data_IF_939684523010
#
_entry.id   IF_939684523010
#
_cell.length_a   1.000
_cell.length_b   1.000
_cell.length_c   1.000
_cell.angle_alpha   90.00
_cell.angle_beta   90.00
_cell.angle_gamma   90.00
#
_symmetry.space_group_name_H-M   'P 1'
#
loop_
_entity.id
_entity.type
_entity.pdbx_description
1 polymer ?
#
# COMPACT_ATOMS: atom_id res chain seq x y z
N UNK A 1 -1.12 19.67 -21.03
CA UNK A 1 0.06 19.52 -20.35
C UNK A 1 0.36 18.00 -20.32
N UNK A 2 0.76 17.10 -20.73
CA UNK A 2 0.74 15.32 -20.89
C UNK A 2 1.64 15.37 -19.08
N UNK A 3 1.05 14.93 -18.68
CA UNK A 3 2.12 13.72 -17.59
C UNK A 3 2.66 13.16 -18.09
N UNK A 4 3.81 13.46 -17.97
CA UNK A 4 5.26 11.97 -17.59
C UNK A 4 4.61 10.79 -17.34
N UNK A 5 5.31 9.64 -18.52
CA UNK A 5 4.64 8.54 -18.34
C UNK A 5 5.62 7.79 -16.16
N UNK A 6 7.07 8.44 -15.83
CA UNK A 6 6.66 8.36 -14.47
C UNK A 6 6.32 9.16 -13.33
N UNK A 7 5.15 10.23 -13.83
CA UNK A 7 4.64 10.86 -13.03
C UNK A 7 3.30 9.95 -12.53
N UNK A 8 2.74 9.10 -13.59
CA UNK A 8 2.21 8.24 -13.70
C UNK A 8 2.10 6.98 -12.65
N UNK A 9 3.30 6.78 -12.62
CA UNK A 9 3.70 5.62 -11.73
C UNK A 9 4.11 6.56 -9.86
N UNK A 10 4.24 7.50 -9.84
CA UNK A 10 3.95 8.26 -8.84
C UNK A 10 2.88 8.21 -8.33
N UNK A 11 2.00 8.48 -9.03
CA UNK A 11 0.46 9.03 -8.69
C UNK A 11 -0.15 7.45 -8.23
N UNK A 12 0.18 6.53 -8.97
CA UNK A 12 -0.10 4.98 -8.66
C UNK A 12 0.21 4.83 -7.51
N UNK A 13 1.70 4.67 -7.09
CA UNK A 13 2.20 4.41 -5.39
C UNK A 13 1.65 5.01 -4.61
N UNK A 14 1.46 6.58 -4.53
CA UNK A 14 0.55 7.89 -3.63
C UNK A 14 -0.57 6.77 -3.83
N UNK A 15 -1.27 6.35 -4.21
CA UNK A 15 -2.65 5.86 -4.28
C UNK A 15 -2.60 4.72 -3.72
N UNK A 16 -1.96 3.77 -3.90
CA UNK A 16 -1.48 2.58 -2.81
C UNK A 16 -0.94 3.13 -1.73
N UNK A 17 -0.37 4.00 -1.45
CA UNK A 17 -0.03 4.42 -0.08
C UNK A 17 -1.22 5.30 0.66
N UNK A 18 -2.13 5.93 -0.29
CA UNK A 18 -3.76 6.16 0.60
C UNK A 18 -4.44 5.35 1.23
N UNK A 19 -4.95 4.36 0.42
CA UNK A 19 -5.69 3.28 0.77
C UNK A 19 -4.98 2.32 1.32
N UNK A 20 -3.51 1.76 1.57
CA UNK A 20 -2.85 1.07 2.44
C UNK A 20 -3.30 1.62 3.79
N UNK A 21 -2.96 2.78 4.29
CA UNK A 21 -2.90 3.38 5.62
C UNK A 21 -3.65 3.58 6.20
N UNK A 22 -4.91 4.05 5.03
CA UNK A 22 -6.01 4.37 5.85
C UNK A 22 -7.01 2.93 6.22
N UNK A 23 -6.44 1.82 5.34
CA UNK A 23 -7.28 0.41 5.43
C UNK A 23 -6.97 0.06 7.50
N UNK A 24 -5.51 0.39 7.12
CA UNK A 24 -4.97 -0.43 8.15
C UNK A 24 -5.22 0.80 9.95
N UNK A 25 -6.02 2.04 9.28
CA UNK A 25 -6.23 3.05 10.63
C UNK A 25 -7.85 2.68 10.88
N UNK A 26 -8.88 2.46 9.96
CA UNK A 26 -9.99 2.83 9.93
C UNK A 26 -10.13 1.04 10.13
N UNK A 27 -9.90 0.38 9.27
CA UNK A 27 -10.61 -1.18 9.11
C UNK A 27 -10.75 -1.67 10.41
N UNK A 28 -9.92 -1.74 11.46
CA UNK A 28 -9.49 -2.56 12.47
C UNK A 28 -10.70 -1.91 13.80
N UNK A 29 -10.88 -0.60 13.78
CA UNK A 29 -12.16 -0.48 14.36
C UNK A 29 -13.56 -0.79 14.03
N UNK A 30 -13.93 -0.74 12.56
CA UNK A 30 -15.33 -0.94 11.96
C UNK A 30 -15.31 -2.80 12.58
N UNK A 31 -13.95 -3.60 12.20
CA UNK A 31 -14.31 -4.72 12.05
C UNK A 31 -14.99 -5.24 13.86
N UNK A 32 -14.11 -4.79 14.45
CA UNK A 32 -14.82 -4.88 16.22
C UNK A 32 -15.93 -4.31 16.34
N UNK A 33 -16.57 -3.09 15.98
CA UNK A 33 -17.63 -2.86 16.14
C UNK A 33 -19.10 -3.82 15.65
N UNK A 34 -18.19 -4.71 14.66
CA UNK A 34 -19.21 -5.78 13.70
C UNK A 34 -19.02 -6.74 14.52
N UNK A 35 -18.37 -7.11 15.57
CA UNK A 35 -18.02 -8.26 16.50
C UNK A 35 -17.23 -9.08 16.22
N UNK A 36 -15.86 -8.52 15.25
CA UNK A 36 -14.95 -9.48 15.31
C UNK A 36 -13.54 -9.32 16.29
N UNK A 37 -13.11 -9.86 16.88
CA UNK A 37 -12.14 -9.95 17.77
C UNK A 37 -10.70 -9.12 17.22
N UNK A 38 -9.52 -8.47 18.22
CA UNK A 38 -8.60 -7.69 17.59
C UNK A 38 -7.75 -8.91 17.34
N UNK A 39 -7.92 -10.00 17.43
CA UNK A 39 -6.75 -11.50 16.72
C UNK A 39 -7.34 -11.60 15.53
N UNK A 40 -8.90 -11.85 15.35
CA UNK A 40 -9.31 -11.87 14.18
C UNK A 40 -8.92 -10.71 12.60
N UNK A 41 -9.15 -9.57 13.28
CA UNK A 41 -8.88 -8.61 12.94
C UNK A 41 -7.34 -8.23 12.34
N UNK A 42 -6.31 -8.24 13.70
CA UNK A 42 -4.84 -8.46 13.22
C UNK A 42 -4.42 -9.44 12.26
N UNK A 43 -5.11 -10.41 11.97
CA UNK A 43 -5.03 -11.85 11.23
C UNK A 43 -5.30 -11.70 9.77
N UNK A 44 -6.41 -10.60 9.58
CA UNK A 44 -6.60 -10.11 8.08
C UNK A 44 -5.28 -9.66 7.50
N UNK A 45 -5.01 -8.78 8.54
CA UNK A 45 -3.71 -7.90 7.95
C UNK A 45 -2.27 -8.75 7.86
N UNK A 46 -2.22 -9.64 8.39
CA UNK A 46 -0.77 -10.35 8.73
C UNK A 46 -0.71 -11.61 7.48
N UNK A 47 -2.35 -12.56 7.37
CA UNK A 47 -2.15 -13.77 6.27
C UNK A 47 -1.93 -12.30 4.73
N UNK A 48 -2.47 -11.39 4.56
CA UNK A 48 -2.05 -10.25 3.81
C UNK A 48 -0.58 -9.75 3.59
N UNK A 49 -0.36 -9.62 4.67
CA UNK A 49 1.61 -8.78 4.26
C UNK A 49 2.52 -10.51 4.40
N UNK A 50 1.95 -11.91 4.45
CA UNK A 50 2.50 -12.58 4.28
C UNK A 50 2.38 -13.20 2.56
N UNK A 51 1.65 -12.94 2.12
CA UNK A 51 0.75 -13.30 0.59
C UNK A 51 1.87 -12.27 0.09
N UNK A 52 2.10 -11.11 0.62
CA UNK A 52 2.84 -9.81 -0.35
C UNK A 52 4.16 -10.10 -0.61
N UNK A 53 4.98 -9.86 0.89
CA UNK A 53 5.98 -10.56 0.81
C UNK A 53 6.43 -11.99 0.01
N UNK A 54 5.99 -13.11 -0.12
CA UNK A 54 5.98 -14.50 -0.74
C UNK A 54 5.79 -14.04 -2.41
N UNK A 55 4.74 -13.13 -2.65
CA UNK A 55 4.84 -12.47 -3.86
C UNK A 55 5.58 -11.25 -4.78
N UNK A 56 5.77 -10.70 -4.16
CA UNK A 56 6.69 -9.49 -4.57
C UNK A 56 7.99 -9.90 -5.28
N UNK A 57 8.14 -10.22 -5.19
CA UNK A 57 9.70 -11.73 -5.50
C UNK A 57 9.34 -12.22 -7.14
N UNK A 58 8.04 -12.62 -7.11
CA UNK A 58 7.46 -13.66 -8.18
C UNK A 58 7.25 -12.62 -9.14
N UNK A 59 6.34 -11.23 -8.88
CA UNK A 59 6.26 -9.99 -9.71
C UNK A 59 7.60 -9.79 -9.87
N UNK A 60 8.59 -9.76 -9.49
CA UNK A 60 9.52 -8.37 -9.59
C UNK A 60 9.94 -9.48 -11.04
N UNK A 61 9.94 -10.47 -11.32
CA UNK A 61 10.62 -12.01 -12.14
C UNK A 61 9.69 -11.79 -13.29
N UNK A 62 7.96 -11.85 -13.22
CA UNK A 62 7.14 -11.80 -14.20
C UNK A 62 7.19 -10.45 -14.72
N UNK A 63 7.17 -9.48 -14.00
CA UNK A 63 7.51 -7.86 -14.80
C UNK A 63 8.78 -8.31 -15.81
N UNK A 64 10.27 -8.83 -15.43
CA UNK A 64 10.46 -8.69 -16.80
C UNK A 64 9.90 -9.51 -18.16
N UNK A 65 9.13 -10.72 -17.56
CA UNK A 65 8.48 -11.58 -18.65
C UNK A 65 7.42 -10.93 -19.31
N UNK A 66 6.29 -10.15 -18.80
CA UNK A 66 5.10 -9.48 -19.02
C UNK A 66 5.06 -8.47 -19.20
N UNK A 67 6.48 -8.04 -19.17
CA UNK A 67 6.34 -6.55 -19.45
C UNK A 67 6.09 -5.24 -17.91
N UNK A 68 7.03 -4.48 -17.50
CA UNK A 68 6.97 -3.64 -16.15
C UNK A 68 5.52 -3.07 -16.20
N UNK A 69 5.26 -2.38 -17.41
CA UNK A 69 3.96 -1.45 -17.72
C UNK A 69 2.81 -2.45 -17.06
N UNK A 70 2.42 -3.68 -17.89
CA UNK A 70 1.79 -4.32 -17.76
C UNK A 70 1.17 -5.02 -16.23
N UNK A 71 2.25 -5.52 -15.31
CA UNK A 71 2.23 -5.84 -14.38
C UNK A 71 2.03 -4.73 -13.31
N UNK A 72 2.53 -3.63 -13.47
CA UNK A 72 2.36 -2.54 -12.68
C UNK A 72 0.58 -2.14 -12.74
N UNK A 73 -0.21 -1.99 -13.94
CA UNK A 73 -1.03 -2.10 -14.10
C UNK A 73 -2.25 -2.95 -13.49
N UNK A 74 -1.61 -4.74 -13.23
CA UNK A 74 -2.05 -5.68 -13.15
C UNK A 74 -2.30 -5.39 -11.51
N UNK A 75 -1.12 -5.20 -11.12
CA UNK A 75 -1.25 -4.24 -9.16
C UNK A 75 -1.71 -3.80 -8.95
N UNK A 76 -2.11 -2.44 -9.51
CA UNK A 76 -2.77 -1.43 -9.02
C UNK A 76 -4.60 -2.06 -9.53
N UNK A 77 -4.72 -2.45 -10.07
CA UNK A 77 -6.02 -3.34 -10.98
C UNK A 77 -6.50 -4.04 -9.44
N UNK A 78 -5.46 -5.02 -9.24
CA UNK A 78 -5.74 -6.16 -7.70
C UNK A 78 -5.90 -5.40 -6.47
N UNK A 79 -5.35 -4.13 -6.46
CA UNK A 79 -5.02 -2.94 -5.35
C UNK A 79 -6.65 -2.28 -5.10
N UNK A 80 -7.23 -2.26 -6.73
CA UNK A 80 -8.64 -1.33 -6.45
C UNK A 80 -9.56 -2.44 -5.84
N UNK A 81 -9.27 -3.46 -6.56
CA UNK A 81 -10.29 -4.80 -6.56
C UNK A 81 -10.36 -4.68 -4.92
N UNK A 82 -9.51 -5.01 -3.68
CA UNK A 82 -9.15 -5.72 -2.71
C UNK A 82 -9.91 -4.45 -2.00
N UNK A 83 -9.72 -3.31 -2.26
CA UNK A 83 -10.41 -2.14 -1.25
C UNK A 83 -12.26 -2.68 -1.62
N UNK A 84 -12.39 -2.94 -2.72
CA UNK A 84 -13.96 -3.02 -3.01
C UNK A 84 -14.06 -4.19 -2.37
N UNK A 85 -13.79 -5.11 -2.59
CA UNK A 85 -13.77 -6.60 -2.01
C UNK A 85 -13.62 -6.36 -0.57
N UNK A 86 -12.95 -5.80 0.11
CA UNK A 86 -12.96 -5.44 1.44
C UNK A 86 -14.14 -4.74 2.28
N UNK A 87 -14.60 -3.78 1.83
CA UNK A 87 -15.75 -3.10 1.90
C UNK A 87 -16.61 -3.88 1.91
N UNK A 88 -17.39 -4.20 0.57
CA UNK A 88 -18.41 -5.49 0.73
C UNK A 88 -19.00 -5.78 1.92
N UNK A 89 -17.98 -6.84 2.42
CA UNK A 89 -18.66 -7.51 3.42
C UNK A 89 -18.98 -7.18 4.52
N UNK A 90 -18.43 -5.91 5.10
CA UNK A 90 -18.50 -4.54 5.68
C UNK A 90 -20.35 -4.07 5.87
N UNK A 91 -20.27 -3.90 4.85
CA UNK A 91 -21.33 -3.33 4.38
C UNK A 91 -22.77 -3.96 4.33
N UNK A 92 -22.33 -5.65 3.92
CA UNK A 92 -23.66 -6.45 3.80
C UNK A 92 -24.01 -6.91 5.61
N UNK A 93 -23.08 -6.89 6.21
CA UNK A 93 -23.26 -7.12 7.57
C UNK A 93 -24.17 -6.16 8.57
N UNK A 94 -23.51 -4.85 7.79
CA UNK A 94 -24.18 -3.87 8.89
C UNK A 94 -26.06 -3.61 8.34
N UNK A 95 -26.13 -3.99 7.08
CA UNK A 95 -27.50 -3.92 6.61
C UNK A 95 -28.38 -5.35 6.71
N UNK A 96 -27.73 -6.10 7.32
CA UNK A 96 -28.26 -7.57 7.59
C UNK A 96 -28.32 -8.49 6.60
N UNK A 97 -27.41 -8.28 5.36
CA UNK A 97 -27.69 -8.95 4.22
C UNK A 97 -26.69 -10.13 4.52
N UNK A 98 -25.46 -10.07 4.85
CA UNK A 98 -24.73 -11.15 5.10
C UNK A 98 -24.39 -11.78 6.76
N UNK A 99 -24.70 -13.01 7.27
CA UNK A 99 -24.06 -13.24 8.53
C UNK A 99 -22.93 -13.17 8.79
N UNK A 100 -23.06 -12.56 10.07
CA UNK A 100 -21.67 -12.16 10.97
C UNK A 100 -20.09 -13.40 10.43
N UNK A 101 -20.88 -14.52 10.67
CA UNK A 101 -19.83 -15.65 10.36
C UNK A 101 -19.23 -15.91 9.44
N UNK A 102 -19.49 -15.04 7.95
CA UNK A 102 -18.95 -14.66 7.09
C UNK A 102 -18.28 -13.69 6.68
N UNK A 103 -18.47 -13.10 7.97
CA UNK A 103 -17.36 -11.56 7.95
C UNK A 103 -15.59 -11.89 8.11
N UNK A 104 -15.40 -12.62 8.72
CA UNK A 104 -14.12 -13.16 8.61
C UNK A 104 -13.25 -13.65 7.82
N UNK A 105 -13.55 -14.59 6.89
CA UNK A 105 -12.98 -15.41 5.95
C UNK A 105 -13.34 -14.27 4.51
N UNK A 106 -14.36 -13.53 4.62
CA UNK A 106 -14.65 -12.42 3.58
C UNK A 106 -13.48 -10.70 3.70
N UNK A 107 -13.49 -11.09 4.44
CA UNK A 107 -11.92 -9.86 4.80
C UNK A 107 -10.96 -10.33 4.49
N UNK A 108 -10.73 -11.97 4.85
CA UNK A 108 -9.68 -12.36 4.84
C UNK A 108 -9.31 -12.36 3.27
N UNK A 109 -9.87 -13.00 2.67
CA UNK A 109 -10.27 -13.22 0.79
C UNK A 109 -9.40 -12.06 0.34
N UNK A 110 -10.58 -10.47 0.42
CA UNK A 110 -10.64 -9.52 0.39
C UNK A 110 -9.33 -8.75 0.24
N UNK A 111 -8.45 -9.16 1.42
CA UNK A 111 -7.05 -8.63 1.65
C UNK A 111 -6.02 -9.52 0.83
N UNK A 112 -6.63 -11.11 0.77
CA UNK A 112 -5.40 -11.56 0.16
C UNK A 112 -5.09 -10.99 -1.51
N UNK A 113 -6.49 -10.28 -1.98
CA UNK A 113 -6.61 -9.57 -3.13
C UNK A 113 -5.14 -9.00 -3.22
N UNK A 114 -5.32 -7.96 -2.35
CA UNK A 114 -4.18 -6.84 -2.36
C UNK A 114 -2.62 -7.86 -1.75
N UNK A 115 -2.71 -8.88 -1.10
CA UNK A 115 -1.27 -9.08 -0.83
C UNK A 115 -0.74 -10.07 -2.15
N UNK A 116 -1.35 -11.13 -2.93
CA UNK A 116 -1.45 -11.60 -3.83
C UNK A 116 -1.15 -10.81 -5.02
N UNK A 117 -2.11 -10.03 -5.52
CA UNK A 117 -1.80 -9.19 -7.21
C UNK A 117 -1.86 -7.58 -6.51
N UNK A 118 -1.67 -6.66 -5.75
CA UNK A 118 -1.50 -5.66 -5.36
C UNK A 118 -0.04 -5.43 -5.25
N UNK A 119 0.11 -6.62 -4.32
CA UNK A 119 2.32 -6.68 -4.27
C UNK A 119 2.62 -6.66 -5.56
N UNK A 120 1.97 -6.80 -7.10
CA UNK A 120 2.88 -6.91 -8.05
C UNK A 120 3.07 -4.82 -8.45
N UNK A 121 2.16 -3.96 -7.85
CA UNK A 121 2.52 -2.14 -8.69
C UNK A 121 4.04 -1.92 -8.27
N UNK A 122 4.42 -2.33 -6.54
CA UNK A 122 5.59 -1.75 -6.53
C UNK A 122 7.29 -2.51 -7.10
N UNK A 123 7.38 -3.36 -6.97
CA UNK A 123 8.25 -4.01 -8.06
C UNK A 123 8.66 -3.80 -9.52
N UNK A 124 7.00 -3.56 -9.94
CA UNK A 124 7.36 -3.38 -11.29
C UNK A 124 7.28 -1.87 -11.74
N UNK A 125 6.96 -1.08 -10.77
CA UNK A 125 7.30 0.64 -11.11
C UNK A 125 9.03 0.86 -10.35
N UNK A 126 9.50 -0.14 -9.85
CA UNK A 126 10.92 0.64 -9.26
C UNK A 126 11.57 -0.14 -10.60
N UNK A 127 11.54 -1.28 -11.27
CA UNK A 127 12.25 -2.27 -12.67
C UNK A 127 11.87 -1.25 -13.28
N UNK A 128 10.69 -0.55 -13.49
CA UNK A 128 10.62 0.36 -14.76
C UNK A 128 11.42 1.51 -15.01
N UNK A 129 12.15 2.18 -13.13
CA UNK A 129 12.56 3.18 -13.40
C UNK A 129 13.86 2.88 -13.54
N UNK A 130 14.00 1.55 -13.01
CA UNK A 130 15.78 0.99 -13.22
C UNK A 130 16.28 0.62 -14.35
N UNK A 131 15.12 0.62 -15.51
CA UNK A 131 15.26 0.52 -17.19
C UNK A 131 15.57 1.19 -17.69
N UNK A 132 14.91 2.51 -17.48
CA UNK A 132 14.51 3.79 -18.09
C UNK A 132 16.06 4.90 -17.17
N UNK A 133 16.39 4.79 -15.95
CA UNK A 133 17.21 5.85 -15.70
C UNK A 133 18.86 5.19 -15.63
N UNK A 134 19.63 6.51 -16.42
CA UNK A 134 21.24 6.40 -16.12
C UNK A 134 21.31 5.59 -14.57
N UNK A 135 22.63 5.24 -14.45
CA UNK A 135 22.69 4.34 -12.81
C UNK A 135 22.85 5.19 -11.71
N UNK A 136 23.53 6.83 -12.61
CA UNK A 136 24.17 7.99 -11.29
C UNK A 136 22.52 8.65 -11.44
N UNK A 137 21.41 8.86 -11.55
CA UNK A 137 20.03 9.20 -11.48
C UNK A 137 19.39 8.51 -10.60
N UNK A 138 19.43 6.74 -10.81
CA UNK A 138 18.34 6.07 -10.23
C UNK A 138 17.93 6.25 -9.09
N UNK A 139 19.01 6.53 -7.57
CA UNK A 139 18.99 6.63 -6.50
C UNK A 139 17.62 7.59 -6.24
N UNK A 140 17.94 8.75 -6.98
CA UNK A 140 16.89 9.78 -6.99
C UNK A 140 15.60 9.95 -7.65
N UNK A 141 15.65 8.94 -8.80
CA UNK A 141 14.27 8.88 -9.08
C UNK A 141 13.47 7.86 -8.11
N UNK A 142 14.56 6.77 -7.38
CA UNK A 142 13.93 5.65 -6.71
C UNK A 142 13.16 6.69 -5.30
N UNK A 143 14.24 7.06 -4.70
CA UNK A 143 13.62 8.34 -3.68
C UNK A 143 12.69 9.03 -3.88
N UNK A 144 12.35 9.43 -5.56
CA UNK A 144 10.87 10.44 -5.95
C UNK A 144 9.67 9.32 -5.55
N UNK A 145 9.72 8.18 -5.91
CA UNK A 145 8.95 6.68 -6.01
C UNK A 145 8.29 6.86 -4.54
N UNK A 146 9.51 6.66 -3.74
CA UNK A 146 9.00 6.12 -2.51
C UNK A 146 8.14 7.34 -1.66
N UNK A 147 9.16 8.76 -1.92
CA UNK A 147 8.34 9.90 -1.35
C UNK A 147 6.55 10.09 -1.42
N UNK A 148 6.57 9.87 -2.84
CA UNK A 148 5.28 9.62 -3.66
C UNK A 148 4.21 8.48 -2.90
N UNK A 149 4.74 7.27 -2.19
CA UNK A 149 4.16 6.38 -0.93
C UNK A 149 4.10 6.35 -0.32
N UNK A 150 5.20 7.34 0.40
CA UNK A 150 4.89 7.85 1.52
C UNK A 150 4.07 9.19 1.94
N UNK A 151 4.20 10.37 0.95
CA UNK A 151 3.05 11.01 0.75
C UNK A 151 1.58 10.78 0.43
N UNK A 152 1.39 9.44 0.32
CA UNK A 152 -0.17 8.94 0.10
C UNK A 152 -0.05 7.74 1.72
N UNK A 153 0.84 7.24 2.28
CA UNK A 153 0.14 7.08 3.70
C UNK A 153 -0.10 8.15 4.71
N UNK A 154 0.67 9.49 4.70
CA UNK A 154 0.24 10.61 5.29
C UNK A 154 -1.40 10.88 5.09
N UNK A 155 -1.25 11.17 3.83
CA UNK A 155 -2.55 11.74 3.49
C UNK A 155 -3.86 10.60 3.00
N UNK A 156 -3.39 9.50 3.67
CA UNK A 156 -4.91 8.39 3.60
C UNK A 156 -5.59 8.79 4.69
N UNK A 157 -5.53 8.65 5.85
CA UNK A 157 -6.13 8.64 6.64
C UNK A 157 -6.55 9.79 6.86
N UNK A 158 -6.38 11.19 6.55
CA UNK A 158 -6.74 12.45 6.74
C UNK A 158 -7.66 12.69 5.69
N UNK A 159 -7.44 12.60 4.35
CA UNK A 159 -8.33 12.20 3.38
C UNK A 159 -9.20 10.73 3.53
N UNK A 160 -9.16 9.54 3.88
CA UNK A 160 -10.46 8.68 4.12
C UNK A 160 -10.92 9.07 5.30
N UNK A 161 -10.48 10.08 6.51
CA UNK A 161 -11.36 10.25 7.61
C UNK A 161 -12.01 11.41 6.94
N UNK A 162 -11.79 12.33 6.13
CA UNK A 162 -12.90 13.51 5.25
C UNK A 162 -13.92 12.56 4.58
N UNK A 163 -13.58 11.77 3.83
CA UNK A 163 -14.64 10.81 2.89
C UNK A 163 -15.24 9.89 3.72
N UNK A 164 -14.99 9.60 5.38
CA UNK A 164 -16.14 9.01 5.86
C UNK A 164 -16.94 9.83 6.19
N UNK A 165 -16.89 10.51 6.82
CA UNK A 165 -17.71 11.65 7.18
C UNK A 165 -19.22 12.00 6.03
N UNK A 166 -18.97 11.16 4.96
CA UNK A 166 -20.22 11.35 3.79
C UNK A 166 -20.67 9.98 3.74
N UNK A 167 -20.00 8.84 3.77
CA UNK A 167 -20.32 7.42 3.80
C UNK A 167 -18.85 6.85 4.19
N UNK A 168 -19.65 5.00 5.45
CA UNK A 168 -18.23 4.53 5.88
C UNK A 168 -17.76 4.04 4.21
N UNK A 169 -18.00 3.71 3.36
CA UNK A 169 -17.99 3.06 2.22
C UNK A 169 -17.29 4.14 0.93
N UNK A 170 -17.52 5.25 1.12
CA UNK A 170 -17.26 6.41 0.26
C UNK A 170 -15.62 6.47 0.18
N UNK A 171 -14.60 6.36 1.08
CA UNK A 171 -13.09 6.05 0.71
C UNK A 171 -12.71 4.96 0.02
N UNK A 172 -13.55 4.13 0.13
CA UNK A 172 -12.72 2.15 -0.39
C UNK A 172 -13.00 2.80 -2.36
N UNK A 173 -14.67 3.57 -2.14
CA UNK A 173 -14.64 3.61 -3.68
C UNK A 173 -13.67 4.67 -4.40
N UNK A 174 -13.70 6.13 -3.84
CA UNK A 174 -12.81 6.79 -4.10
C UNK A 174 -11.82 6.39 -4.41
N UNK A 175 -10.87 5.92 -3.79
CA UNK A 175 -9.13 4.96 -3.56
C UNK A 175 -9.25 4.28 -4.75
N UNK A 176 -10.45 3.51 -4.69
CA UNK A 176 -10.13 2.12 -5.86
C UNK A 176 -10.75 2.99 -7.11
N UNK A 177 -11.18 3.71 -7.26
CA UNK A 177 -11.69 4.78 -8.71
C UNK A 177 -9.80 5.60 -8.89
N UNK A 178 -9.24 6.18 -7.85
CA UNK A 178 -8.03 6.69 -7.99
C UNK A 178 -6.65 5.46 -8.84
N UNK A 179 -7.19 4.25 -7.76
CA UNK A 179 -5.82 3.36 -8.65
C UNK A 179 -6.75 3.30 -10.15
N UNK A 180 -7.55 2.93 -10.40
CA UNK A 180 -7.94 2.95 -12.14
C UNK A 180 -7.56 3.62 -12.88
N UNK A 181 -7.63 5.41 -12.41
CA UNK A 181 -7.18 6.43 -12.95
C UNK A 181 -5.71 6.00 -13.22
N UNK A 182 -5.11 5.43 -12.06
CA UNK A 182 -3.75 5.97 -12.59
C UNK A 182 -3.49 4.32 -12.94
N UNK A 183 -3.68 2.93 -13.37
CA UNK A 183 -3.74 2.13 -14.33
C UNK A 183 -3.98 2.78 -15.99
N UNK A 184 -5.21 3.06 -15.83
CA UNK A 184 -5.34 3.99 -17.20
C UNK A 184 -4.08 4.81 -17.56
N UNK A 185 -3.58 5.76 -16.59
CA UNK A 185 -2.90 6.82 -17.26
C UNK A 185 -1.23 6.14 -16.98
N UNK A 186 -0.72 5.05 -16.49
CA UNK A 186 0.47 3.79 -16.75
C UNK A 186 -0.22 3.16 -18.26
N UNK A 187 -1.43 3.36 -18.38
CA UNK A 187 -1.69 2.72 -19.69
C UNK A 187 -1.41 3.01 -21.30
N UNK A 188 -1.80 4.49 -21.35
CA UNK A 188 -2.08 5.50 -22.00
C UNK A 188 -0.31 6.47 -22.10
N UNK A 189 0.59 6.63 -21.01
CA UNK A 189 2.01 6.94 -20.83
C UNK A 189 3.32 6.00 -20.70
N UNK A 190 2.70 4.95 -20.17
CA UNK A 190 3.69 4.28 -20.25
C UNK A 190 4.25 3.62 -21.70
N UNK A 191 5.58 3.30 -21.99
CA UNK A 191 5.90 2.71 -23.19
C UNK A 191 6.08 1.02 -22.70
N UNK A 192 5.04 -0.43 -23.56
CA UNK A 192 5.35 -1.11 -23.54
C UNK A 192 7.07 -1.98 -23.30
N UNK A 193 7.69 -0.93 -22.82
CA UNK A 193 9.31 -1.84 -23.22
C UNK A 193 9.50 -3.22 -22.52
N UNK A 194 9.38 -4.05 -23.16
CA UNK A 194 9.93 -5.39 -22.52
C UNK A 194 11.17 -5.31 -22.19
N UNK A 195 12.10 -5.90 -20.97
CA UNK A 195 13.31 -5.39 -20.94
C UNK A 195 14.28 -5.85 -22.16
N UNK A 196 14.90 -4.63 -22.58
CA UNK A 196 15.78 -4.45 -23.29
C UNK A 196 16.83 -5.30 -22.87
N UNK A 197 17.05 -6.21 -24.02
CA UNK A 197 18.40 -7.07 -23.35
C UNK A 197 19.54 -7.22 -22.80
N UNK A 198 19.46 -5.71 -22.25
CA UNK A 198 20.67 -5.77 -21.19
C UNK A 198 20.76 -7.00 -19.97
N UNK A 199 21.03 -8.04 -20.81
CA UNK A 199 21.94 -9.11 -19.67
C UNK A 199 22.75 -8.23 -18.90
N UNK A 200 22.31 -8.31 -17.70
CA UNK A 200 22.91 -7.90 -16.18
C UNK A 200 23.50 -8.96 -16.44
N UNK A 201 25.18 -8.79 -16.99
CA UNK A 201 26.38 -10.02 -16.66
C UNK A 201 26.77 -9.84 -14.77
N UNK A 202 25.67 -9.48 -14.07
CA UNK A 202 26.12 -9.08 -12.39
C UNK A 202 24.42 -9.56 -12.48
N UNK A 203 23.98 -10.87 -12.36
CA UNK A 203 23.15 -11.43 -11.76
C UNK A 203 23.83 -12.39 -11.20
N UNK A 204 24.76 -11.63 -10.29
CA UNK A 204 25.05 -12.18 -8.93
C UNK A 204 24.23 -12.53 -7.79
N UNK A 205 23.51 -13.67 -8.22
CA UNK A 205 22.79 -14.35 -6.83
C UNK A 205 22.68 -14.23 -5.69
N UNK A 206 22.35 -12.59 -5.44
CA UNK A 206 22.79 -12.23 -3.53
C UNK A 206 22.39 -13.22 -3.02
N UNK A 207 22.86 -14.27 -2.32
CA UNK A 207 22.36 -15.30 -1.98
C UNK A 207 21.74 -14.08 -0.27
N UNK A 208 20.50 -14.56 -0.01
CA UNK A 208 19.89 -14.19 0.80
C UNK A 208 20.76 -14.22 2.41
N UNK A 209 21.38 -15.39 2.68
CA UNK A 209 22.30 -15.83 3.80
C UNK A 209 24.06 -14.66 3.81
N UNK A 210 23.96 -14.31 2.67
CA UNK A 210 24.75 -13.23 2.77
C UNK A 210 25.07 -12.75 4.12
N UNK A 211 26.57 -12.63 4.99
CA UNK A 211 26.62 -12.24 6.57
C UNK A 211 26.60 -10.71 6.17
N UNK A 212 27.12 -10.52 5.02
CA UNK A 212 26.72 -8.65 5.27
C UNK A 212 25.60 -8.04 4.66
N UNK A 213 24.55 -8.39 4.56
CA UNK A 213 23.20 -8.25 3.76
C UNK A 213 22.33 -8.30 5.23
N UNK A 214 22.29 -9.92 5.67
CA UNK A 214 21.32 -9.97 7.02
C UNK A 214 21.34 -9.14 8.49
N UNK A 215 22.38 -8.69 8.82
CA UNK A 215 22.17 -7.35 9.75
C UNK A 215 20.88 -6.04 9.27
N UNK A 216 21.19 -5.86 8.37
CA UNK A 216 20.30 -4.72 7.67
C UNK A 216 18.83 -5.60 7.00
N UNK A 217 18.63 -7.07 7.06
CA UNK A 217 17.38 -7.41 6.84
C UNK A 217 16.57 -7.27 8.12
N UNK A 218 17.52 -7.90 9.36
CA UNK A 218 17.47 -7.85 10.75
C UNK A 218 16.94 -6.72 11.13
N UNK A 219 17.60 -5.60 10.83
CA UNK A 219 17.05 -4.30 11.26
C UNK A 219 15.99 -3.89 10.89
N UNK A 220 15.76 -3.82 9.17
CA UNK A 220 14.72 -3.66 8.68
C UNK A 220 13.74 -4.15 9.10
N UNK A 221 13.35 -5.53 9.70
CA UNK A 221 12.51 -6.24 10.11
C UNK A 221 11.72 -5.78 11.45
N UNK A 222 13.09 -5.20 12.42
CA UNK A 222 12.59 -5.06 13.47
C UNK A 222 12.02 -3.95 13.44
N UNK A 223 12.55 -2.27 12.45
CA UNK A 223 11.55 -1.79 12.59
C UNK A 223 9.93 -1.26 11.82
N UNK A 224 9.79 -2.20 10.81
CA UNK A 224 8.75 -2.72 10.13
C UNK A 224 7.94 -3.00 11.39
N UNK A 225 8.18 -3.87 12.07
CA UNK A 225 7.75 -4.68 13.11
C UNK A 225 7.18 -3.68 14.15
N UNK A 226 8.11 -2.66 14.84
CA UNK A 226 7.63 -2.18 15.48
C UNK A 226 6.77 -0.82 15.18
N UNK A 227 6.81 -0.55 13.87
CA UNK A 227 6.00 0.71 13.09
C UNK A 227 4.39 0.21 12.99
N UNK A 228 4.66 -1.48 12.63
CA UNK A 228 3.05 -1.91 12.45
C UNK A 228 2.52 -2.15 13.51
N UNK A 229 3.14 -2.53 14.16
CA UNK A 229 1.90 -2.88 15.72
C UNK A 229 1.92 -1.05 16.55
N UNK A 230 3.11 -0.28 15.99
CA UNK A 230 2.13 1.00 16.83
C UNK A 230 0.63 1.58 16.00
N UNK A 231 1.07 1.15 14.64
CA UNK A 231 0.02 2.08 13.68
C UNK A 231 -1.15 1.21 14.01
N UNK A 232 -1.42 -0.42 13.93
CA UNK A 232 -2.40 -1.44 14.63
C UNK A 232 -3.21 -0.92 16.02
N UNK A 233 -2.26 -0.40 16.80
CA UNK A 233 -2.25 -0.62 18.25
C UNK A 233 -2.76 1.21 18.65
N UNK A 234 -2.79 2.08 17.92
CA UNK A 234 -3.38 3.29 18.45
C UNK A 234 -4.86 3.41 18.15
N UNK A 235 -5.28 2.86 17.13
CA UNK A 235 -6.00 2.53 16.54
C UNK A 235 -7.70 2.25 17.74
N UNK A 236 -6.93 1.22 18.24
CA UNK A 236 -7.76 0.83 19.04
C UNK A 236 -7.33 1.30 20.71
N UNK A 237 -6.02 1.63 21.12
CA UNK A 237 -6.29 2.64 22.12
C UNK A 237 -7.08 3.88 22.36
N UNK A 238 -6.97 4.83 20.69
CA UNK A 238 -8.25 5.80 20.59
C UNK A 238 -9.40 5.68 21.10
N UNK A 239 -10.05 4.31 20.35
CA UNK A 239 -11.41 3.57 20.78
C UNK A 239 -11.53 3.67 21.91
N UNK A 240 -10.66 3.30 22.54
CA UNK A 240 -10.67 2.48 24.18
C UNK A 240 -10.55 3.64 25.41
N UNK A 241 -9.99 4.87 24.40
CA UNK A 241 -9.65 6.30 25.80
C UNK A 241 -10.67 6.90 25.56
N UNK A 242 -11.14 7.30 23.99
CA UNK A 242 -12.40 8.32 24.22
C UNK A 242 -13.75 8.17 23.91
N UNK A 243 -13.92 6.71 24.06
CA UNK A 243 -15.20 6.08 24.12
C UNK A 243 -15.67 6.62 23.18
N UNK A 244 -17.34 6.33 22.38
CA UNK A 244 -18.04 6.77 21.50
C UNK A 244 -18.34 8.35 21.05
N UNK A 245 -17.23 8.53 20.78
CA UNK A 245 -17.38 9.88 20.18
C UNK A 245 -17.78 9.76 18.77
N UNK A 246 -18.55 10.93 17.89
CA UNK A 246 -19.06 11.08 16.84
C UNK A 246 -18.03 11.25 15.90
N UNK A 247 -17.23 11.76 16.22
CA UNK A 247 -16.02 12.08 15.18
C UNK A 247 -14.91 11.10 15.47
N UNK A 248 -14.84 9.91 15.67
CA UNK A 248 -13.73 9.28 16.49
C UNK A 248 -12.88 8.66 14.96
N UNK A 249 -13.53 8.53 14.08
CA UNK A 249 -12.83 7.79 12.66
C UNK A 249 -11.93 9.08 12.34
N UNK A 250 -12.46 10.26 12.65
CA UNK A 250 -11.82 11.19 12.40
C UNK A 250 -10.33 12.00 13.25
N UNK A 251 -11.04 11.55 14.00
CA UNK A 251 -9.80 11.67 15.45
C UNK A 251 -8.77 10.91 15.47
N UNK A 252 -8.98 9.41 14.88
CA UNK A 252 -7.75 8.20 14.80
C UNK A 252 -6.97 8.86 13.69
N UNK A 253 -7.74 8.74 12.17
CA UNK A 253 -7.40 9.70 11.19
C UNK A 253 -6.29 10.80 11.34
N UNK A 254 -6.87 12.26 11.87
CA UNK A 254 -6.07 13.49 12.12
C UNK A 254 -4.71 12.99 12.79
N UNK A 255 -4.82 12.13 14.00
CA UNK A 255 -3.36 11.75 14.81
C UNK A 255 -2.25 10.67 13.75
N UNK A 256 -3.05 9.63 12.88
CA UNK A 256 -2.33 8.97 12.17
C UNK A 256 -1.61 9.83 11.54
N UNK A 257 -2.20 10.99 10.98
CA UNK A 257 -1.57 12.02 9.88
C UNK A 257 -0.24 12.66 10.26
N UNK A 258 -0.16 12.99 11.63
CA UNK A 258 0.44 13.78 12.54
C UNK A 258 1.68 13.24 12.82
N UNK A 259 1.22 11.97 13.21
CA UNK A 259 2.26 10.21 13.44
C UNK A 259 3.56 9.86 12.60
N UNK A 260 2.81 10.27 10.82
CA UNK A 260 3.76 9.82 9.65
C UNK A 260 4.33 11.05 9.23
N UNK A 261 4.18 11.71 9.32
CA UNK A 261 4.78 13.96 9.00
C UNK A 261 6.02 13.69 9.33
N UNK A 262 6.93 13.03 10.28
CA UNK A 262 8.11 13.04 10.64
C UNK A 262 9.00 11.99 10.09
N UNK A 263 8.65 10.66 9.39
CA UNK A 263 9.31 10.16 8.24
C UNK A 263 9.50 10.41 7.03
N UNK A 264 8.65 11.94 6.32
CA UNK A 264 8.25 12.23 5.46
C UNK A 264 9.12 13.06 5.40
N UNK A 265 8.97 14.23 6.42
CA UNK A 265 10.19 15.11 6.56
C UNK A 265 11.46 14.99 6.27
N UNK A 266 11.87 13.92 6.77
CA UNK A 266 13.18 13.17 6.93
C UNK A 266 13.72 13.01 5.49
N UNK A 267 12.36 12.01 4.47
CA UNK A 267 12.71 11.95 3.29
C UNK A 267 13.41 13.06 2.29
N UNK A 268 12.05 14.11 2.55
CA UNK A 268 12.33 15.98 1.99
C UNK A 268 13.35 15.70 2.41
N UNK A 269 14.01 16.19 3.28
CA UNK A 269 14.95 17.27 3.99
C UNK A 269 16.58 15.99 3.31
N UNK A 270 16.52 14.50 3.37
CA UNK A 270 17.48 13.86 2.90
C UNK A 270 17.39 14.23 0.89
N UNK A 271 16.64 14.27 0.18
CA UNK A 271 16.29 14.38 -1.17
C UNK A 271 17.20 16.27 -1.38
N UNK A 272 17.11 16.80 -0.87
CA UNK A 272 17.53 18.51 -0.70
C UNK A 272 18.66 18.51 -0.28
N UNK A 273 19.28 18.00 0.67
CA UNK A 273 20.73 18.06 1.27
C UNK A 273 21.79 17.31 0.87
N UNK A 274 21.46 16.28 -0.07
CA UNK A 274 22.58 15.21 -0.85
C UNK A 274 22.56 15.11 -2.30
N UNK A 275 22.50 16.40 -2.65
CA UNK A 275 22.68 16.04 -4.03
C UNK A 275 24.40 16.64 -4.54
#
# INVERSE_FOLDING_TARGET
MSLSGSSWLKFGLFTVGLGQSFVFVLVPPLARDLGLTEIQTSSIFAISAVAWALTSAFWGRASDKYGRRNIAILGLLGYGISLIALITPLFLVERNLLNLSFLFPALVLGRLINGLVGSATRPASFAYVADTTPKEKRTVKFARLESSFLLGTVAGPLVGGFLFLITNETPFYVFSICALIAAIGIYKNLDSSKSTDIKSEISSKIKWNSKSILPFLFFAAVLSLCQSSLLQSIGFYITDFFGDLENLPTLISMTFGLFQCPPFLANIYLQTHFH
#
